data_IF_432801535294
#
_entry.id   IF_432801535294
#
_cell.length_a   1.000
_cell.length_b   1.000
_cell.length_c   1.000
_cell.angle_alpha   90.00
_cell.angle_beta   90.00
_cell.angle_gamma   90.00
#
_symmetry.space_group_name_H-M   'P 1'
#
loop_
_entity.id
_entity.type
_entity.pdbx_description
1 polymer ?
#
# COMPACT_ATOMS: atom_id res chain seq x y z
N UNK A 1 -4.53 11.93 15.00
CA UNK A 1 -4.83 10.95 14.09
C UNK A 1 -4.39 9.87 13.52
N UNK A 2 -4.61 8.67 13.88
CA UNK A 2 -3.75 7.50 13.11
C UNK A 2 -3.81 7.03 11.84
N UNK A 3 -3.02 7.23 10.79
CA UNK A 3 -2.82 6.78 10.06
C UNK A 3 -2.18 5.24 9.64
N UNK A 4 -2.74 4.44 9.20
CA UNK A 4 -2.52 2.78 8.92
C UNK A 4 -2.57 2.47 7.67
N UNK A 5 -1.48 1.97 7.16
CA UNK A 5 -1.16 1.48 5.80
C UNK A 5 -0.72 -0.21 5.97
N UNK A 6 -1.94 -0.78 5.33
CA UNK A 6 -1.91 -2.67 4.88
C UNK A 6 -1.67 -3.00 3.77
N UNK A 7 -1.02 -4.03 2.97
CA UNK A 7 -1.07 -4.37 2.31
C UNK A 7 -1.67 -6.02 1.80
N UNK A 8 -1.96 -6.23 0.88
CA UNK A 8 -2.65 -7.73 0.53
C UNK A 8 -2.09 -7.91 -0.49
N UNK A 9 -1.74 -9.23 -0.95
CA UNK A 9 -1.26 -10.03 -2.02
C UNK A 9 -2.92 -11.21 -2.31
N UNK A 10 -3.43 -10.98 -3.36
CA UNK A 10 -4.46 -12.10 -3.48
C UNK A 10 -5.58 -11.59 -2.06
N UNK A 11 -5.95 -10.26 -1.84
CA UNK A 11 -6.66 -10.33 -0.30
C UNK A 11 -5.63 -10.80 0.68
N UNK A 12 -4.25 -11.68 0.90
CA UNK A 12 -3.82 -12.05 2.37
C UNK A 12 -3.25 -10.93 2.36
N UNK A 13 -3.45 -10.50 3.95
CA UNK A 13 -2.24 -9.48 3.89
C UNK A 13 -0.51 -10.06 4.45
N UNK A 14 0.04 -8.92 3.65
CA UNK A 14 1.39 -8.64 3.55
C UNK A 14 2.29 -8.12 4.12
N UNK A 15 2.98 -8.30 5.24
CA UNK A 15 4.06 -7.38 5.99
C UNK A 15 5.63 -7.49 5.52
N UNK A 16 6.01 -8.34 5.08
CA UNK A 16 7.19 -8.54 4.50
C UNK A 16 7.71 -7.74 3.49
N UNK A 17 8.84 -7.19 3.49
CA UNK A 17 9.33 -6.03 2.56
C UNK A 17 8.21 -5.01 2.56
N UNK A 18 7.35 -4.20 3.55
CA UNK A 18 6.55 -3.43 3.48
C UNK A 18 7.13 -2.56 4.34
N UNK A 19 7.72 -1.40 3.54
CA UNK A 19 8.22 0.04 4.37
C UNK A 19 7.65 1.00 4.12
N UNK A 20 6.57 1.88 5.31
CA UNK A 20 6.04 2.66 5.57
C UNK A 20 6.74 4.41 6.28
N UNK A 21 6.64 5.26 5.73
CA UNK A 21 7.22 6.72 6.13
C UNK A 21 5.97 6.75 7.18
N UNK A 22 6.75 8.18 8.40
CA UNK A 22 5.59 8.51 9.05
C UNK A 22 5.27 9.71 8.45
N UNK A 23 4.12 10.30 8.56
CA UNK A 23 3.32 10.91 7.86
C UNK A 23 3.98 12.28 8.01
N UNK A 24 4.28 13.04 7.20
CA UNK A 24 5.39 14.96 7.06
C UNK A 24 4.03 15.65 6.36
N UNK A 25 4.02 17.10 7.18
CA UNK A 25 2.94 18.28 7.14
C UNK A 25 3.88 18.89 5.63
N UNK A 26 2.86 18.74 4.77
CA UNK A 26 2.91 19.48 3.43
C UNK A 26 3.05 21.39 3.49
N UNK A 27 3.25 21.83 1.91
CA UNK A 27 3.22 23.05 1.62
C UNK A 27 1.92 23.44 1.64
N UNK A 28 0.92 22.54 1.52
CA UNK A 28 -0.46 23.09 1.53
C UNK A 28 -1.25 22.28 2.56
N UNK A 29 -1.05 22.41 4.15
CA UNK A 29 -1.05 22.57 5.46
C UNK A 29 -1.88 20.49 5.43
N UNK A 30 -1.93 19.74 4.35
CA UNK A 30 -2.13 18.58 4.72
C UNK A 30 -0.98 17.84 5.20
N UNK A 31 -1.12 16.11 5.51
CA UNK A 31 0.02 15.27 5.53
C UNK A 31 0.11 14.36 4.37
N UNK A 32 1.12 13.92 3.99
CA UNK A 32 1.40 12.79 3.24
C UNK A 32 2.35 11.57 3.48
N UNK A 33 2.13 10.32 3.58
CA UNK A 33 2.75 9.33 3.84
C UNK A 33 2.95 8.67 2.41
N UNK A 34 3.79 7.89 2.48
CA UNK A 34 4.58 6.71 1.27
C UNK A 34 4.56 5.26 1.95
N UNK A 35 4.41 4.36 1.43
CA UNK A 35 4.60 2.80 1.56
C UNK A 35 4.54 2.51 0.38
N UNK A 36 5.64 1.21 0.29
CA UNK A 36 6.21 0.55 -0.77
C UNK A 36 6.29 -1.61 -0.31
N UNK A 37 6.22 -1.52 -1.19
CA UNK A 37 6.13 -3.02 -1.36
C UNK A 37 7.43 -3.91 -1.73
N UNK A 38 8.35 -4.38 -1.25
CA UNK A 38 9.17 -4.71 -1.61
C UNK A 38 9.18 -6.12 -2.27
N UNK A 39 9.24 -6.44 -3.48
CA UNK A 39 8.95 -7.96 -3.93
C UNK A 39 9.76 -8.44 -4.62
N UNK A 40 9.95 -9.60 -5.21
CA UNK A 40 10.93 -9.92 -6.68
C UNK A 40 9.86 -10.32 -7.81
N UNK A 41 10.46 -10.32 -8.96
CA UNK A 41 9.68 -10.06 -10.24
C UNK A 41 9.07 -11.08 -10.32
N UNK A 42 9.19 -12.41 -9.66
CA UNK A 42 8.20 -13.78 -9.82
C UNK A 42 7.48 -13.68 -8.60
N UNK A 43 7.67 -12.79 -7.49
CA UNK A 43 6.68 -13.04 -6.37
C UNK A 43 5.13 -11.67 -7.54
N UNK A 44 5.65 -10.61 -7.84
CA UNK A 44 4.42 -9.81 -8.48
C UNK A 44 4.04 -10.81 -9.77
N UNK A 45 4.76 -11.33 -10.50
CA UNK A 45 4.12 -12.29 -11.56
C UNK A 45 3.06 -13.39 -10.66
N UNK A 46 3.48 -14.10 -9.80
CA UNK A 46 2.74 -14.89 -9.29
C UNK A 46 1.29 -14.57 -8.48
N UNK A 47 0.89 -13.00 -8.48
CA UNK A 47 0.06 -12.56 -8.04
C UNK A 47 -1.08 -12.20 -8.96
N UNK A 48 -2.56 -12.18 -8.74
CA UNK A 48 -3.05 -11.98 -9.52
C UNK A 48 -3.35 -10.08 -8.99
N UNK A 49 -3.28 -9.30 -7.99
CA UNK A 49 -4.03 -8.78 -7.37
C UNK A 49 -2.67 -7.77 -6.19
N UNK A 50 -1.90 -6.75 -6.53
CA UNK A 50 -1.79 -6.32 -4.92
C UNK A 50 -2.83 -5.09 -4.39
N UNK A 51 -3.08 -4.94 -3.42
CA UNK A 51 -3.77 -3.74 -2.81
C UNK A 51 -2.78 -3.09 -1.80
N UNK A 52 -3.30 -1.78 -1.63
CA UNK A 52 -2.34 -1.42 -0.78
C UNK A 52 -3.92 -0.33 -0.38
N UNK A 53 -4.48 -0.44 1.30
CA UNK A 53 -5.58 -0.46 1.84
C UNK A 53 -4.98 1.03 3.26
N UNK A 54 -5.25 2.32 2.94
CA UNK A 54 -5.22 3.22 3.88
C UNK A 54 -6.16 3.67 4.95
N UNK A 55 -6.09 3.33 6.10
CA UNK A 55 -7.32 3.47 7.00
C UNK A 55 -6.80 5.31 7.68
N UNK A 56 -7.76 6.10 7.87
CA UNK A 56 -7.52 7.23 8.17
C UNK A 56 -8.42 7.77 9.19
N UNK A 57 -9.27 7.51 10.56
CA UNK A 57 -9.91 8.59 10.96
C UNK A 57 -11.13 7.44 10.97
N UNK A 58 -10.39 6.19 11.00
CA UNK A 58 -11.68 4.56 11.04
C UNK A 58 -12.38 4.79 9.63
N UNK A 59 -11.58 5.67 8.75
CA UNK A 59 -12.49 5.42 6.81
C UNK A 59 -11.46 4.60 6.18
N UNK A 60 -11.63 4.12 5.60
CA UNK A 60 -10.65 3.02 4.24
C UNK A 60 -10.34 3.40 3.11
N UNK A 61 -9.41 3.33 2.52
CA UNK A 61 -9.53 3.76 1.11
C UNK A 61 -8.32 2.74 0.50
N UNK A 62 -8.97 1.94 -0.58
CA UNK A 62 -8.27 0.77 -0.87
C UNK A 62 -7.74 1.11 -2.57
N UNK A 63 -6.84 0.83 -3.00
CA UNK A 63 -6.04 0.84 -4.49
C UNK A 63 -5.73 0.00 -4.90
N UNK A 64 -5.95 -0.71 -6.01
CA UNK A 64 -5.35 -2.39 -6.72
C UNK A 64 -4.45 -1.61 -7.59
N UNK A 65 -3.69 -3.19 -7.98
CA UNK A 65 -2.61 -2.69 -8.50
C UNK A 65 -2.94 -4.49 -9.18
N UNK A 66 -3.09 -4.54 -10.52
CA UNK A 66 -3.04 -5.94 -11.22
C UNK A 66 -1.98 -6.13 -12.26
N UNK A 67 -1.19 -7.38 -11.88
CA UNK A 67 0.20 -7.74 -12.39
C UNK A 67 0.06 -7.74 -14.16
N UNK A 68 -0.60 -8.40 -14.38
CA UNK A 68 -1.34 -8.29 -15.82
C UNK A 68 -1.58 -7.36 -16.41
N UNK A 69 -1.77 -6.21 -15.97
CA UNK A 69 -2.12 -4.91 -16.55
C UNK A 69 -1.11 -4.19 -16.89
N UNK A 70 -0.12 -4.33 -15.85
CA UNK A 70 1.14 -3.67 -16.00
C UNK A 70 1.91 -4.59 -17.34
N UNK A 71 2.09 -4.57 -18.79
CA UNK A 71 2.97 -5.06 -19.54
C UNK A 71 3.24 -4.16 -20.33
#
# INVERSE_FOLDING_TARGET
>A
SSLTVAWKADGTPVTQGVETTKPSKQSNNKYAASSYLSLSPNEWKSRSRFTCQVTHEGSTVEKNVVPAECS
#
